data_IF_174394772492
#
_entry.id   IF_174394772492
#
_cell.length_a   1.000
_cell.length_b   1.000
_cell.length_c   1.000
_cell.angle_alpha   90.00
_cell.angle_beta   90.00
_cell.angle_gamma   90.00
#
_symmetry.space_group_name_H-M   'P 1'
#
loop_
_entity.id
_entity.type
_entity.pdbx_description
1 polymer ?
#
# COMPACT_ATOMS: atom_id res chain seq x y z
N UNK A 1 8.01 41.73 -2.95
CA UNK A 1 7.42 40.68 -1.64
C UNK A 1 6.58 40.06 -2.50
N UNK A 2 6.88 38.31 -2.86
CA UNK A 2 6.82 37.68 -3.20
C UNK A 2 6.27 36.19 -2.58
N UNK A 3 4.84 36.30 -2.49
CA UNK A 3 4.06 35.53 -1.09
C UNK A 3 4.18 33.94 -2.20
N UNK A 4 5.30 33.28 -1.59
CA UNK A 4 5.32 31.63 -2.26
C UNK A 4 3.94 30.93 -1.11
N UNK A 5 3.09 29.98 -1.86
CA UNK A 5 2.06 29.35 -1.48
C UNK A 5 2.97 28.11 -0.97
N UNK A 6 2.69 28.64 0.95
CA UNK A 6 3.02 27.28 1.43
C UNK A 6 2.79 26.13 1.56
N UNK A 7 3.45 24.92 1.15
CA UNK A 7 2.58 23.88 0.45
C UNK A 7 1.90 23.18 2.01
N UNK A 8 0.44 23.53 1.82
CA UNK A 8 -0.42 22.54 3.07
C UNK A 8 0.52 21.29 3.47
N UNK A 9 0.96 21.49 4.24
CA UNK A 9 1.17 19.50 5.38
C UNK A 9 0.06 19.30 5.94
N UNK A 10 -0.30 18.83 4.56
CA UNK A 10 -2.01 17.77 5.12
C UNK A 10 -1.30 16.57 6.26
N UNK A 11 -1.75 16.76 7.42
CA UNK A 11 -1.61 15.87 8.37
C UNK A 11 -1.93 14.62 7.36
N UNK A 12 -0.60 13.98 7.87
CA UNK A 12 -0.65 12.42 7.35
C UNK A 12 -1.49 11.15 8.41
N UNK A 13 -2.39 11.28 8.45
CA UNK A 13 -3.15 10.49 9.23
C UNK A 13 -2.80 9.12 8.55
N UNK A 14 -2.54 8.21 9.79
CA UNK A 14 -1.45 7.12 9.69
C UNK A 14 -1.97 6.21 8.63
N UNK A 15 -3.68 6.00 9.13
CA UNK A 15 -4.24 5.39 7.76
C UNK A 15 -4.35 5.70 6.72
N UNK A 16 -3.75 6.80 5.99
CA UNK A 16 -3.80 6.84 5.07
C UNK A 16 -2.08 6.78 4.53
N UNK A 17 -0.93 6.66 5.21
CA UNK A 17 0.07 5.86 5.20
C UNK A 17 -0.09 4.10 4.63
N UNK A 18 -0.63 3.90 5.27
CA UNK A 18 -1.03 2.41 5.60
C UNK A 18 -1.85 1.78 4.13
N UNK A 19 -3.25 3.05 3.83
CA UNK A 19 -3.48 2.92 2.43
C UNK A 19 -3.14 2.85 1.51
N UNK A 20 -1.99 4.14 1.14
CA UNK A 20 -0.62 4.08 0.26
C UNK A 20 0.03 2.91 -0.26
N UNK A 21 0.56 2.53 1.14
CA UNK A 21 1.64 1.00 0.99
C UNK A 21 0.84 0.17 0.74
N UNK A 22 -0.73 -0.14 0.51
CA UNK A 22 -1.14 -1.53 0.55
C UNK A 22 -1.35 -1.24 -1.03
N UNK A 23 -1.90 0.47 -1.77
CA UNK A 23 -1.99 0.34 -3.23
C UNK A 23 -0.53 0.49 -3.95
N UNK A 24 0.21 0.67 -3.32
CA UNK A 24 2.40 0.56 -3.82
C UNK A 24 2.08 -0.68 -3.48
N UNK A 25 1.70 -1.77 -2.70
CA UNK A 25 2.60 -3.32 -2.69
C UNK A 25 1.53 -4.03 -4.07
N UNK A 26 0.11 -3.34 -4.27
CA UNK A 26 -0.48 -3.90 -5.18
C UNK A 26 -0.17 -3.31 -6.83
N UNK A 27 0.28 -2.51 -6.91
CA UNK A 27 0.89 -2.02 -8.12
C UNK A 27 2.50 -2.96 -8.60
N UNK A 28 3.40 -3.14 -7.30
CA UNK A 28 4.51 -3.93 -7.93
C UNK A 28 3.99 -5.21 -7.49
N UNK A 29 2.70 -6.32 -7.20
CA UNK A 29 2.47 -7.75 -7.62
C UNK A 29 2.08 -7.23 -9.28
N UNK A 30 1.47 -6.07 -9.92
CA UNK A 30 0.81 -6.28 -11.34
C UNK A 30 2.22 -6.35 -12.13
N UNK A 31 3.25 -5.45 -11.63
CA UNK A 31 4.63 -5.82 -12.08
C UNK A 31 5.04 -7.06 -12.35
N UNK A 32 4.67 -7.99 -11.56
CA UNK A 32 5.22 -9.32 -11.77
C UNK A 32 4.81 -10.49 -12.14
N UNK A 33 3.06 -10.19 -12.29
CA UNK A 33 2.75 -10.82 -12.73
C UNK A 33 2.89 -11.84 -14.05
N UNK A 34 3.42 -11.15 -15.34
CA UNK A 34 3.50 -11.42 -16.49
C UNK A 34 5.39 -12.23 -16.87
N UNK A 35 5.99 -11.51 -15.81
CA UNK A 35 6.92 -12.61 -15.39
C UNK A 35 7.21 -13.56 -14.94
N UNK A 36 5.91 -14.09 -13.85
CA UNK A 36 6.08 -15.09 -13.32
C UNK A 36 5.43 -16.08 -14.33
N UNK A 37 4.57 -16.03 -15.05
CA UNK A 37 4.27 -17.03 -16.45
C UNK A 37 5.11 -17.11 -17.32
N UNK A 38 6.29 -16.46 -17.77
CA UNK A 38 7.66 -16.93 -18.17
C UNK A 38 8.57 -17.64 -17.31
N UNK A 39 8.12 -18.31 -15.89
CA UNK A 39 9.01 -19.00 -15.27
C UNK A 39 10.14 -17.94 -14.50
N UNK A 40 10.15 -16.74 -13.69
CA UNK A 40 10.72 -16.17 -13.78
C UNK A 40 10.90 -16.15 -11.80
N UNK A 41 11.54 -17.12 -11.45
CA UNK A 41 11.68 -17.31 -10.03
C UNK A 41 11.82 -15.85 -9.01
N UNK A 42 12.28 -15.21 -9.77
CA UNK A 42 13.15 -14.15 -8.42
C UNK A 42 11.28 -13.42 -8.85
N UNK A 43 10.61 -13.20 -9.66
CA UNK A 43 9.43 -12.34 -9.74
C UNK A 43 8.28 -13.25 -8.93
N UNK A 44 8.67 -14.75 -9.04
CA UNK A 44 7.24 -15.32 -8.35
C UNK A 44 6.91 -15.62 -7.11
N UNK A 45 8.47 -15.04 -6.19
CA UNK A 45 8.93 -15.06 -4.98
C UNK A 45 8.43 -13.38 -3.99
N UNK A 46 8.50 -12.48 -5.16
CA UNK A 46 8.48 -11.28 -4.85
C UNK A 46 7.00 -11.20 -4.78
N UNK A 47 6.29 -11.64 -6.31
CA UNK A 47 4.46 -11.63 -6.15
C UNK A 47 3.84 -12.18 -4.86
N UNK A 48 4.57 -13.76 -4.31
CA UNK A 48 4.19 -14.64 -3.29
C UNK A 48 4.13 -13.78 -1.68
N UNK A 49 6.04 -12.57 -1.55
CA UNK A 49 5.79 -12.10 -0.48
C UNK A 49 5.04 -10.55 -0.59
N UNK A 50 4.49 -10.08 -1.80
CA UNK A 50 3.51 -9.42 -1.66
C UNK A 50 2.03 -9.50 -1.21
N UNK A 51 1.64 -10.59 -1.78
CA UNK A 51 0.71 -11.33 -1.70
C UNK A 51 0.13 -11.66 -0.04
N UNK A 52 1.35 -11.85 0.64
CA UNK A 52 1.17 -11.95 2.28
C UNK A 52 1.31 -10.45 2.38
N UNK A 53 2.12 -9.63 2.70
CA UNK A 53 2.26 -8.17 2.80
C UNK A 53 1.10 -7.60 2.59
N UNK A 54 0.14 -7.47 1.34
CA UNK A 54 -1.12 -7.10 0.91
C UNK A 54 -2.01 -7.69 2.31
N UNK A 55 -2.00 -8.93 2.57
CA UNK A 55 -3.33 -9.53 3.37
C UNK A 55 -2.59 -8.97 4.96
N UNK A 56 -1.87 -8.86 4.91
CA UNK A 56 -1.52 -8.04 6.82
C UNK A 56 -2.10 -7.07 6.95
N UNK A 57 -1.77 -5.96 5.63
CA UNK A 57 -2.04 -4.58 5.71
C UNK A 57 -3.59 -4.51 5.28
N UNK A 58 -4.34 -5.17 4.57
CA UNK A 58 -5.94 -5.22 4.75
C UNK A 58 -6.70 -5.77 6.09
N UNK A 59 -6.16 -5.88 6.66
CA UNK A 59 -6.27 -6.48 7.78
C UNK A 59 -6.24 -5.62 8.99
N UNK A 60 -5.00 -4.77 8.53
CA UNK A 60 -4.80 -3.92 10.04
C UNK A 60 -5.53 -2.78 9.45
N UNK A 61 -5.81 -2.15 8.26
CA UNK A 61 -6.61 -1.20 7.74
C UNK A 61 -8.06 -1.70 8.30
N UNK A 62 -8.75 -2.77 7.50
CA UNK A 62 -10.11 -3.08 8.85
C UNK A 62 -10.29 -2.97 9.61
N UNK A 63 -9.32 -3.41 10.86
CA UNK A 63 -9.27 -3.11 12.34
C UNK A 63 -9.34 -1.93 12.64
N UNK A 64 -8.41 -0.89 12.27
CA UNK A 64 -8.53 0.36 11.97
C UNK A 64 -9.64 0.87 11.41
N UNK A 65 -10.83 0.88 10.80
CA UNK A 65 -11.34 1.11 10.23
C UNK A 65 -12.85 0.89 11.29
N UNK A 66 -13.26 -0.46 11.72
CA UNK A 66 -14.08 -1.26 12.87
C UNK A 66 -13.96 -0.82 13.96
N UNK A 67 -12.81 0.64 14.32
CA UNK A 67 -12.42 1.37 15.41
C UNK A 67 -13.20 2.37 15.02
N UNK A 68 -12.76 3.04 14.15
CA UNK A 68 -13.41 3.71 14.14
C UNK A 68 -14.98 4.40 13.88
N UNK A 69 -15.88 3.85 13.13
CA UNK A 69 -17.06 3.14 13.30
C UNK A 69 -17.76 3.18 14.93
N UNK A 70 -17.01 2.59 15.40
CA UNK A 70 -17.58 2.04 16.55
C UNK A 70 -17.60 3.22 18.15
N UNK A 71 -16.50 3.89 17.51
CA UNK A 71 -16.05 5.34 18.34
C UNK A 71 -17.34 6.57 17.76
#
# INVERSE_FOLDING_TARGET
>A
MSNQPNPVQIPVIDGQAKYAHLLQVIDEMGRDIKPTYVNNKNAAERLKKNIHTARILVRDCVAELERVMKS
#
